data_IF_393283801478
#
_entry.id   IF_393283801478
#
_cell.length_a   1.000
_cell.length_b   1.000
_cell.length_c   1.000
_cell.angle_alpha   90.00
_cell.angle_beta   90.00
_cell.angle_gamma   90.00
#
_symmetry.space_group_name_H-M   'P 1'
#
loop_
_entity.id
_entity.type
_entity.pdbx_description
1 polymer ?
#
# COMPACT_ATOMS: atom_id res chain seq x y z
N UNK A 1 4.80 27.54 19.06
CA UNK A 1 4.58 28.82 18.44
C UNK A 1 5.16 29.20 17.55
N UNK A 2 4.69 29.73 16.37
CA UNK A 2 5.99 30.18 15.06
C UNK A 2 6.46 31.33 16.00
N UNK A 3 8.25 30.66 16.24
CA UNK A 3 9.07 31.90 17.01
C UNK A 3 9.24 32.25 18.29
N UNK A 4 8.12 31.97 18.85
CA UNK A 4 7.94 33.01 20.37
C UNK A 4 7.93 32.15 21.17
N UNK A 5 8.76 32.44 22.41
CA UNK A 5 8.48 32.17 23.92
C UNK A 5 6.85 32.18 24.36
N UNK A 6 6.51 31.87 25.34
CA UNK A 6 5.00 31.70 25.72
C UNK A 6 4.66 32.72 26.56
N UNK A 7 3.75 33.88 26.16
CA UNK A 7 3.84 34.72 27.26
C UNK A 7 3.77 34.75 28.87
N UNK A 8 4.27 35.06 29.75
CA UNK A 8 4.27 35.18 31.11
C UNK A 8 2.78 35.17 32.01
N UNK A 9 1.78 36.45 31.22
CA UNK A 9 0.82 36.97 31.76
C UNK A 9 -0.10 35.21 31.73
N UNK A 10 -0.05 34.33 30.92
CA UNK A 10 -0.85 32.55 30.36
C UNK A 10 -0.67 32.43 31.13
N UNK A 11 -2.18 31.71 32.27
CA UNK A 11 -1.27 30.68 33.13
C UNK A 11 -2.01 29.42 33.02
N UNK A 12 -3.03 29.32 31.93
CA UNK A 12 -3.79 28.07 31.59
C UNK A 12 -3.80 28.38 29.73
N UNK A 13 -3.76 27.08 29.33
CA UNK A 13 -4.01 26.30 28.06
C UNK A 13 -4.59 25.39 27.84
N UNK A 14 -5.70 25.44 27.11
CA UNK A 14 -6.46 24.49 26.60
C UNK A 14 -6.62 24.08 24.57
N UNK A 15 -6.37 22.81 24.57
CA UNK A 15 -6.51 22.92 23.14
C UNK A 15 -7.70 23.28 22.20
N UNK A 16 -7.67 23.59 21.29
CA UNK A 16 -8.98 23.77 20.54
C UNK A 16 -8.84 23.15 19.43
N UNK A 17 -7.86 22.97 18.62
CA UNK A 17 -7.91 22.18 17.00
C UNK A 17 -6.75 21.47 16.98
N UNK A 18 -6.46 20.58 16.59
CA UNK A 18 -5.08 19.36 15.89
C UNK A 18 -5.25 18.81 14.50
N UNK A 19 -4.44 19.38 13.53
CA UNK A 19 -5.06 18.33 12.07
C UNK A 19 -3.34 18.42 11.97
N UNK A 20 -3.23 17.47 10.97
CA UNK A 20 -2.24 16.81 9.87
C UNK A 20 -2.48 18.27 9.16
N UNK A 21 -1.05 18.86 9.07
CA UNK A 21 -1.60 19.71 7.67
C UNK A 21 -0.68 19.57 6.23
N UNK A 22 0.56 18.33 7.01
CA UNK A 22 1.50 17.86 5.89
C UNK A 22 2.18 16.89 5.77
N UNK A 23 2.07 15.45 4.98
CA UNK A 23 3.26 14.19 5.32
C UNK A 23 4.29 14.36 4.53
N UNK A 24 5.44 14.19 4.56
CA UNK A 24 6.62 14.62 3.75
C UNK A 24 6.82 13.03 3.84
N UNK A 25 6.76 11.80 2.85
CA UNK A 25 7.44 10.79 2.87
C UNK A 25 8.66 10.54 1.71
N UNK A 26 9.42 10.28 2.14
CA UNK A 26 10.82 9.47 1.50
C UNK A 26 10.96 8.15 1.69
N UNK A 27 11.39 7.34 0.27
CA UNK A 27 11.12 5.76 0.52
C UNK A 27 12.49 5.60 -0.20
N UNK A 28 13.61 4.14 0.40
CA UNK A 28 14.34 3.90 -0.31
C UNK A 28 14.63 2.58 0.23
N UNK A 29 15.21 1.73 -1.04
CA UNK A 29 15.42 0.28 -0.49
C UNK A 29 16.21 0.02 0.39
N UNK A 30 15.84 -1.03 1.03
CA UNK A 30 16.90 -1.54 2.11
C UNK A 30 17.76 -2.55 1.79
N UNK A 31 19.29 -2.13 2.54
CA UNK A 31 20.45 -2.83 1.52
C UNK A 31 20.21 -3.97 2.07
N UNK A 32 20.71 -5.26 1.58
CA UNK A 32 20.71 -6.23 1.43
C UNK A 32 19.28 -7.09 1.74
N UNK A 33 18.20 -6.79 2.27
CA UNK A 33 16.89 -6.98 2.25
C UNK A 33 16.15 -6.83 0.89
N UNK A 34 15.98 -7.70 -0.10
CA UNK A 34 15.50 -7.47 -1.49
C UNK A 34 13.83 -7.16 -1.19
N UNK A 35 13.31 -6.18 -1.52
CA UNK A 35 12.17 -6.23 -1.93
C UNK A 35 11.33 -5.55 -0.71
N UNK A 36 12.50 -5.07 0.21
CA UNK A 36 11.96 -4.69 1.44
C UNK A 36 12.45 -2.87 1.02
N UNK A 37 11.53 -1.76 1.44
CA UNK A 37 11.52 -0.63 1.50
C UNK A 37 11.41 0.06 2.74
N UNK A 38 12.44 1.23 3.24
CA UNK A 38 12.56 2.01 4.31
C UNK A 38 11.66 3.11 3.55
N UNK A 39 10.66 3.68 4.72
CA UNK A 39 9.74 4.57 4.71
C UNK A 39 10.26 5.67 5.89
N UNK A 40 10.45 6.55 5.15
CA UNK A 40 10.27 7.96 6.62
C UNK A 40 9.43 9.34 6.34
N UNK A 41 8.49 8.84 7.41
CA UNK A 41 7.37 9.67 7.28
C UNK A 41 7.52 11.25 8.34
N UNK A 42 7.60 12.01 7.75
CA UNK A 42 7.54 13.23 9.05
C UNK A 42 6.22 14.25 8.74
N UNK A 43 5.39 14.19 9.84
CA UNK A 43 3.89 14.46 9.87
C UNK A 43 4.23 15.83 10.90
N UNK A 44 3.38 17.32 9.50
CA UNK A 44 3.71 17.90 10.53
C UNK A 44 2.43 18.36 10.51
N UNK A 45 1.95 19.11 12.47
CA UNK A 45 0.86 19.34 12.80
C UNK A 45 0.59 20.63 13.10
N UNK A 46 -0.50 20.81 12.77
CA UNK A 46 -0.74 22.80 13.15
C UNK A 46 -2.23 22.44 14.12
N UNK A 47 -1.33 23.32 15.27
CA UNK A 47 -2.66 23.07 16.64
C UNK A 47 -2.98 24.71 16.92
N UNK A 48 -3.78 24.68 17.01
CA UNK A 48 -4.72 25.89 17.51
C UNK A 48 -4.79 25.31 19.62
N UNK A 49 -4.77 26.58 19.88
CA UNK A 49 -4.75 26.31 21.84
C UNK A 49 -5.46 27.86 21.76
N UNK A 50 -6.31 27.92 23.27
CA UNK A 50 -7.30 29.18 23.99
C UNK A 50 -6.20 29.11 25.07
N UNK A 51 -5.51 30.32 25.11
CA UNK A 51 -4.68 30.76 26.77
C UNK A 51 -5.57 31.62 27.00
N UNK A 52 -5.42 30.96 28.82
CA UNK A 52 -6.23 32.40 29.57
C UNK A 52 -4.83 32.97 30.20
N UNK A 53 -4.98 34.23 30.57
CA UNK A 53 -4.54 34.93 31.85
C UNK A 53 -4.93 34.66 33.47
N UNK A 54 -6.38 34.55 33.29
CA UNK A 54 -6.94 34.56 34.44
C UNK A 54 -8.37 33.68 34.26
N UNK A 55 -8.94 32.52 34.99
CA UNK A 55 -9.92 31.43 34.75
C UNK A 55 -11.22 32.11 34.49
N UNK A 56 -11.27 33.44 34.32
CA UNK A 56 -12.67 33.87 33.52
C UNK A 56 -12.16 34.87 32.62
N UNK A 57 -10.91 35.65 32.11
CA UNK A 57 -10.98 36.21 30.95
C UNK A 57 -11.05 35.77 29.49
N UNK A 58 -10.99 36.82 28.64
CA UNK A 58 -11.22 36.64 27.19
C UNK A 58 -10.14 35.72 27.33
N UNK A 59 -10.22 34.39 26.08
CA UNK A 59 -9.19 33.89 25.73
C UNK A 59 -8.28 34.65 24.71
N UNK A 60 -6.99 34.16 24.43
CA UNK A 60 -6.31 34.63 23.14
C UNK A 60 -6.03 33.07 22.80
N UNK A 61 -6.30 33.43 21.11
CA UNK A 61 -5.87 32.30 20.69
C UNK A 61 -4.42 32.20 20.10
N UNK A 62 -3.65 30.64 20.22
CA UNK A 62 -2.31 30.55 19.88
C UNK A 62 -2.15 29.51 19.04
N UNK A 63 -1.67 29.97 17.95
CA UNK A 63 -1.26 28.90 16.64
C UNK A 63 0.19 28.15 16.55
N UNK A 64 0.50 26.73 16.88
CA UNK A 64 1.97 26.09 16.58
C UNK A 64 1.73 25.24 15.39
N UNK A 65 3.03 25.18 14.69
CA UNK A 65 3.21 24.41 14.30
C UNK A 65 4.32 23.01 15.09
N UNK A 66 3.97 21.67 14.47
CA UNK A 66 5.17 20.81 15.59
C UNK A 66 4.93 19.88 14.49
N UNK A 67 6.40 19.09 14.90
CA UNK A 67 6.45 17.94 13.98
C UNK A 67 6.61 16.64 14.65
N UNK A 68 6.81 15.44 13.76
CA UNK A 68 6.88 14.09 14.77
C UNK A 68 7.52 13.32 13.24
N UNK A 69 8.31 12.84 13.59
CA UNK A 69 8.60 11.60 12.57
C UNK A 69 8.91 10.22 12.71
N UNK A 70 8.46 9.49 12.28
CA UNK A 70 8.62 7.98 11.93
C UNK A 70 8.80 6.93 10.94
N UNK A 71 9.80 6.36 11.07
CA UNK A 71 10.48 5.05 10.02
C UNK A 71 9.48 4.34 10.08
N UNK A 72 9.53 3.55 9.05
CA UNK A 72 8.50 2.24 9.03
C UNK A 72 9.26 1.26 7.40
N UNK A 73 9.28 -0.05 8.15
CA UNK A 73 10.22 -1.06 6.83
C UNK A 73 8.59 -1.64 6.41
N UNK A 74 8.52 -1.66 4.95
CA UNK A 74 7.78 -2.35 4.21
C UNK A 74 7.91 -3.10 3.39
N UNK A 75 7.71 -4.55 3.12
CA UNK A 75 7.45 -5.08 1.63
C UNK A 75 6.43 -4.66 0.48
N UNK A 76 7.35 -4.54 -0.61
CA UNK A 76 6.84 -3.70 -1.77
C UNK A 76 7.26 -4.76 -2.87
N UNK A 77 7.86 -6.08 -3.11
CA UNK A 77 7.68 -7.03 -4.28
C UNK A 77 9.50 -6.88 -4.40
N UNK A 78 9.81 -7.95 -4.70
CA UNK A 78 11.38 -7.72 -5.52
C UNK A 78 11.20 -7.74 -7.41
N UNK A 79 10.44 -7.51 -7.93
CA UNK A 79 10.19 -6.84 -8.97
C UNK A 79 11.68 -5.98 -9.48
N UNK A 80 12.37 -6.55 -10.51
CA UNK A 80 13.71 -5.94 -11.27
C UNK A 80 12.67 -5.58 -12.69
N UNK A 81 11.56 -5.65 -12.96
CA UNK A 81 11.38 -4.50 -14.27
C UNK A 81 11.49 -3.23 -14.70
N UNK A 82 11.69 -2.66 -15.37
CA UNK A 82 11.45 -1.87 -15.95
C UNK A 82 9.94 -1.33 -16.38
N UNK A 83 9.36 -0.25 -16.06
CA UNK A 83 8.39 0.32 -16.79
C UNK A 83 8.19 1.57 -17.57
N UNK A 84 7.72 1.51 -18.72
CA UNK A 84 7.77 2.75 -19.70
C UNK A 84 5.99 3.06 -19.84
N UNK A 85 5.96 3.79 -19.82
CA UNK A 85 4.91 4.85 -20.05
C UNK A 85 4.70 5.46 -20.99
N UNK A 86 3.39 5.18 -22.35
CA UNK A 86 3.04 6.16 -23.49
C UNK A 86 2.54 7.67 -22.56
N UNK A 87 2.11 7.91 -21.61
CA UNK A 87 2.28 8.92 -21.34
C UNK A 87 3.40 9.36 -20.44
N UNK A 88 3.57 11.26 -20.44
CA UNK A 88 4.33 11.44 -19.15
C UNK A 88 4.49 11.44 -17.99
N UNK A 89 3.50 9.98 -17.72
CA UNK A 89 3.41 9.74 -16.19
C UNK A 89 4.78 8.89 -15.57
N UNK A 90 5.75 9.59 -15.11
CA UNK A 90 7.17 8.95 -14.74
C UNK A 90 6.91 8.19 -13.61
N UNK A 91 6.51 7.18 -13.38
CA UNK A 91 6.54 6.11 -12.56
C UNK A 91 7.76 5.56 -11.98
N UNK A 92 8.66 5.90 -10.73
CA UNK A 92 9.99 5.94 -10.93
C UNK A 92 11.01 6.90 -10.63
N UNK A 93 12.25 6.90 -9.92
CA UNK A 93 13.02 7.30 -9.85
C UNK A 93 14.09 7.53 -10.27
N UNK A 94 14.60 8.26 -11.46
CA UNK A 94 15.91 8.40 -12.20
C UNK A 94 17.27 8.60 -11.24
N UNK A 95 18.16 7.30 -10.94
CA UNK A 95 19.27 7.25 -10.01
C UNK A 95 20.39 7.92 -11.32
N UNK A 96 21.21 8.68 -10.19
CA UNK A 96 22.68 9.45 -10.62
C UNK A 96 23.02 8.64 -12.25
N UNK A 97 22.81 7.37 -12.19
CA UNK A 97 23.41 6.80 -13.71
C UNK A 97 22.41 6.75 -14.56
N UNK A 98 21.00 7.89 -14.58
CA UNK A 98 20.24 7.75 -15.30
C UNK A 98 19.35 6.43 -15.62
N UNK A 99 19.53 5.51 -14.45
CA UNK A 99 18.63 4.03 -14.39
C UNK A 99 16.88 4.61 -13.79
N UNK A 100 16.09 4.75 -14.82
CA UNK A 100 14.65 4.25 -14.06
C UNK A 100 14.70 3.23 -12.45
N UNK A 101 14.83 3.65 -11.65
CA UNK A 101 14.39 2.68 -11.05
C UNK A 101 13.10 2.94 -9.99
N UNK A 102 12.24 1.44 -10.27
CA UNK A 102 10.75 1.69 -10.41
C UNK A 102 10.67 1.38 -8.17
N UNK A 103 10.73 2.55 -7.92
CA UNK A 103 10.25 2.60 -6.61
C UNK A 103 8.65 1.86 -6.43
N UNK A 104 8.40 1.27 -5.20
CA UNK A 104 6.72 1.18 -4.96
C UNK A 104 6.62 2.42 -4.76
N UNK A 105 5.28 2.28 -4.96
CA UNK A 105 4.63 4.15 -4.83
C UNK A 105 3.97 3.23 -2.68
N UNK A 106 4.38 4.96 -2.20
CA UNK A 106 3.82 4.59 -0.80
C UNK A 106 2.78 5.76 -0.78
N UNK A 107 1.40 4.92 0.17
CA UNK A 107 0.50 6.35 0.74
C UNK A 107 0.23 6.17 2.09
N UNK A 108 -0.24 7.28 2.49
CA UNK A 108 -0.36 7.06 4.13
C UNK A 108 -1.99 7.78 4.49
N UNK A 109 -2.56 7.23 4.78
CA UNK A 109 -4.11 7.22 5.57
C UNK A 109 -3.71 7.96 7.26
N UNK A 110 -4.22 9.01 7.61
CA UNK A 110 -4.18 9.53 8.55
C UNK A 110 -5.52 9.64 8.70
N UNK A 111 -5.81 9.53 10.60
CA UNK A 111 -7.25 10.02 11.15
C UNK A 111 -6.93 11.24 11.91
N UNK A 112 -7.57 12.19 11.94
CA UNK A 112 -7.71 13.69 12.63
C UNK A 112 -6.75 13.28 14.60
N UNK A 113 -5.71 13.69 14.81
CA UNK A 113 -4.94 13.35 15.76
C UNK A 113 -5.61 14.01 17.18
N UNK A 114 -5.67 13.23 18.15
CA UNK A 114 -6.19 13.27 19.52
C UNK A 114 -5.62 14.33 20.54
N UNK A 115 -5.91 14.81 20.97
CA UNK A 115 -5.30 15.58 21.81
C UNK A 115 -5.17 14.78 23.35
N UNK A 116 -4.19 14.31 23.50
CA UNK A 116 -4.45 13.98 25.34
C UNK A 116 -3.68 14.43 26.06
N UNK A 117 -2.70 15.52 26.26
CA UNK A 117 -2.39 16.53 27.17
C UNK A 117 -1.81 18.03 26.35
N UNK A 118 -2.19 19.04 27.25
CA UNK A 118 -1.26 20.04 26.89
C UNK A 118 -1.23 20.79 28.54
N UNK A 119 -0.01 21.44 28.64
CA UNK A 119 1.00 21.48 29.06
C UNK A 119 1.94 22.95 29.54
N UNK A 120 1.86 23.87 30.14
CA UNK A 120 2.61 25.18 29.92
C UNK A 120 4.11 24.05 30.86
N UNK A 121 5.06 24.78 30.02
CA UNK A 121 6.60 23.75 30.75
C UNK A 121 7.56 24.99 29.73
N UNK A 122 8.56 24.23 30.14
CA UNK A 122 10.48 25.26 29.02
C UNK A 122 11.06 23.90 28.54
N UNK A 123 11.40 24.16 27.67
CA UNK A 123 12.51 23.73 26.65
C UNK A 123 13.26 24.26 26.65
N UNK A 124 14.65 23.79 26.10
CA UNK A 124 16.25 24.37 25.67
C UNK A 124 15.14 25.10 24.50
N UNK A 125 16.20 27.02 24.31
CA UNK A 125 16.33 27.03 23.05
C UNK A 125 17.23 26.29 22.18
N UNK A 126 17.48 27.40 20.63
CA UNK A 126 18.00 26.53 19.66
C UNK A 126 19.70 27.36 20.35
N UNK A 127 20.00 28.19 21.25
CA UNK A 127 21.09 27.70 22.02
C UNK A 127 21.57 26.81 22.86
N UNK A 128 20.70 26.14 23.21
CA UNK A 128 20.97 24.90 24.22
C UNK A 128 20.98 25.07 25.60
N UNK A 129 21.28 26.45 25.96
CA UNK A 129 21.71 26.77 26.91
C UNK A 129 20.05 27.84 27.99
N UNK A 130 19.17 28.61 26.96
CA UNK A 130 18.22 28.98 27.46
C UNK A 130 17.04 28.61 28.06
N UNK A 131 16.36 28.70 29.15
CA UNK A 131 15.11 27.90 29.24
C UNK A 131 13.89 28.61 28.53
N UNK A 132 13.23 28.30 27.47
CA UNK A 132 12.03 28.57 26.40
C UNK A 132 10.84 28.05 26.83
N UNK A 133 9.99 29.38 27.65
CA UNK A 133 8.50 28.75 28.23
C UNK A 133 7.68 28.65 27.07
N UNK A 134 7.02 27.46 27.21
CA UNK A 134 6.11 26.88 25.55
C UNK A 134 4.65 26.10 26.09
N UNK A 135 4.29 25.58 25.17
CA UNK A 135 3.18 24.54 25.67
C UNK A 135 3.58 22.99 24.95
N UNK A 136 3.76 22.21 25.88
CA UNK A 136 3.92 21.02 25.57
C UNK A 136 2.95 20.09 25.54
N UNK A 137 2.40 19.43 24.52
CA UNK A 137 1.42 18.56 24.40
C UNK A 137 1.74 17.49 23.89
N UNK A 138 0.80 16.28 24.10
CA UNK A 138 0.79 15.16 23.99
C UNK A 138 -0.22 14.93 22.52
N UNK A 139 -0.06 14.29 22.04
CA UNK A 139 -1.06 13.85 20.93
C UNK A 139 -0.99 12.36 20.25
N UNK A 140 -2.28 11.95 20.48
CA UNK A 140 -2.58 10.46 20.11
C UNK A 140 -2.69 10.52 18.57
N UNK A 141 -2.04 9.85 17.66
CA UNK A 141 -1.78 9.56 16.38
C UNK A 141 -2.19 8.23 15.71
N UNK A 142 -3.01 7.86 14.78
CA UNK A 142 -3.40 6.90 13.75
C UNK A 142 -3.27 7.07 12.20
N UNK A 143 -2.17 6.42 11.98
CA UNK A 143 -1.93 6.26 10.30
C UNK A 143 -1.75 4.70 10.03
N UNK A 144 -1.85 4.59 8.86
CA UNK A 144 -2.32 3.26 7.76
C UNK A 144 -1.12 3.69 6.82
N UNK A 145 -0.12 3.01 6.95
CA UNK A 145 1.02 3.46 5.69
C UNK A 145 0.84 1.83 5.00
N UNK A 146 0.91 2.50 3.36
CA UNK A 146 1.25 0.74 2.74
C UNK A 146 1.71 1.03 1.63
N UNK A 147 1.89 0.46 0.91
CA UNK A 147 3.01 0.53 -0.36
C UNK A 147 2.06 -0.75 -1.34
N UNK A 148 2.57 0.56 -2.89
CA UNK A 148 2.24 -0.45 -4.06
C UNK A 148 3.08 -0.52 -5.14
N UNK A 149 2.98 -2.23 -5.60
CA UNK A 149 3.82 -1.88 -6.90
C UNK A 149 2.98 -2.69 -7.75
N UNK A 150 3.27 -1.80 -9.42
CA UNK A 150 3.16 -2.57 -10.19
C UNK A 150 3.34 -3.89 -10.69
N UNK A 151 2.24 -4.84 -10.93
CA UNK A 151 3.07 -6.00 -11.18
C UNK A 151 2.72 -6.94 -12.47
N UNK A 152 3.02 -6.98 -13.23
CA UNK A 152 2.76 -8.30 -14.70
C UNK A 152 2.04 -9.45 -13.93
N UNK A 153 1.32 -9.82 -14.67
CA UNK A 153 0.30 -11.54 -14.27
C UNK A 153 0.15 -11.66 -15.35
N UNK A 154 0.96 -13.30 -15.31
CA UNK A 154 0.89 -14.02 -16.20
C UNK A 154 -1.32 -14.59 -16.35
N UNK A 155 -1.79 -14.14 -17.04
CA UNK A 155 -3.35 -14.96 -16.75
C UNK A 155 -3.56 -15.56 -18.10
N UNK A 156 -3.42 -17.27 -17.58
CA UNK A 156 -3.94 -18.22 -18.69
C UNK A 156 -4.95 -18.40 -19.77
N UNK A 157 -5.16 -17.84 -20.70
CA UNK A 157 -6.58 -17.88 -21.75
C UNK A 157 -6.70 -19.07 -22.11
N UNK A 158 -6.88 -20.16 -21.00
CA UNK A 158 -7.97 -20.84 -21.49
C UNK A 158 -9.69 -20.93 -22.09
N UNK A 159 -9.78 -21.74 -22.98
CA UNK A 159 -10.77 -21.64 -23.68
C UNK A 159 -12.37 -21.92 -22.66
N UNK A 160 -12.79 -20.96 -22.58
CA UNK A 160 -13.98 -20.99 -21.22
C UNK A 160 -15.17 -22.48 -21.89
N UNK A 161 -14.85 -23.43 -21.48
CA UNK A 161 -15.57 -24.33 -22.22
C UNK A 161 -17.11 -23.93 -21.49
N UNK A 162 -17.99 -23.84 -21.95
CA UNK A 162 -19.57 -23.80 -21.34
C UNK A 162 -20.36 -24.70 -21.18
N UNK A 163 -20.54 -25.06 -19.77
CA UNK A 163 -20.79 -26.05 -18.94
C UNK A 163 -22.03 -26.47 -20.18
N UNK A 164 -22.14 -27.28 -20.61
CA UNK A 164 -23.22 -27.87 -21.98
C UNK A 164 -24.17 -28.61 -21.38
N UNK A 165 -23.92 -29.03 -20.16
CA UNK A 165 -24.37 -29.83 -18.93
C UNK A 165 -25.94 -28.70 -18.20
N UNK A 166 -27.09 -28.48 -19.02
CA UNK A 166 -28.39 -28.03 -18.75
C UNK A 166 -28.77 -29.00 -17.53
N UNK A 167 -28.46 -28.44 -16.16
CA UNK A 167 -29.30 -28.71 -14.69
C UNK A 167 -30.51 -29.32 -14.93
N UNK A 168 -30.80 -30.67 -14.96
CA UNK A 168 -32.00 -31.37 -14.75
C UNK A 168 -32.12 -31.47 -13.42
N UNK A 169 -33.06 -30.45 -13.03
CA UNK A 169 -34.19 -30.67 -11.77
C UNK A 169 -34.80 -31.81 -11.47
N UNK A 170 -34.44 -33.37 -11.37
CA UNK A 170 -35.27 -34.58 -10.63
C UNK A 170 -35.72 -33.87 -9.65
N UNK A 171 -36.69 -34.20 -9.27
CA UNK A 171 -37.52 -33.50 -7.48
C UNK A 171 -36.91 -34.12 -6.50
N UNK A 172 -35.75 -33.81 -6.13
CA UNK A 172 -35.22 -33.98 -4.95
C UNK A 172 -34.81 -32.45 -4.81
N UNK A 173 -34.55 -32.23 -3.57
CA UNK A 173 -34.59 -31.03 -2.63
C UNK A 173 -33.44 -30.30 -2.77
N UNK A 174 -33.36 -29.11 -3.02
CA UNK A 174 -32.13 -28.51 -3.50
C UNK A 174 -30.57 -28.69 -2.40
N UNK A 175 -30.80 -28.66 -1.12
CA UNK A 175 -29.88 -29.29 -0.06
C UNK A 175 -29.28 -31.01 -0.21
N UNK A 176 -29.91 -31.83 -0.67
CA UNK A 176 -29.73 -32.77 -1.29
C UNK A 176 -29.12 -33.24 -2.61
N UNK A 177 -29.06 -32.31 -3.40
CA UNK A 177 -28.68 -32.18 -4.49
C UNK A 177 -27.13 -31.71 -4.36
N UNK A 178 -26.56 -30.87 -3.79
CA UNK A 178 -25.70 -30.07 -3.49
C UNK A 178 -24.81 -30.69 -2.38
N UNK A 179 -25.30 -31.92 -1.09
CA UNK A 179 -24.29 -32.96 -0.63
C UNK A 179 -23.96 -33.88 -1.51
N UNK A 180 -24.46 -34.07 -3.00
CA UNK A 180 -24.08 -35.22 -3.64
C UNK A 180 -23.28 -34.67 -4.89
N UNK A 181 -23.28 -33.13 -5.00
CA UNK A 181 -22.32 -32.77 -5.82
C UNK A 181 -20.74 -32.79 -5.48
N UNK A 182 -20.03 -33.64 -5.92
CA UNK A 182 -18.49 -33.20 -5.26
C UNK A 182 -18.21 -31.96 -6.24
N UNK A 183 -17.59 -31.13 -5.33
CA UNK A 183 -16.82 -29.89 -6.14
C UNK A 183 -16.37 -30.20 -7.07
N UNK A 184 -16.21 -29.58 -8.23
CA UNK A 184 -14.79 -30.29 -9.35
C UNK A 184 -13.89 -29.93 -9.30
N UNK A 185 -12.93 -29.73 -8.33
CA UNK A 185 -11.64 -29.20 -8.03
C UNK A 185 -11.09 -29.76 -9.47
N UNK A 186 -10.81 -30.54 -10.11
CA UNK A 186 -10.30 -31.08 -11.02
C UNK A 186 -10.29 -30.32 -12.82
N UNK A 187 -11.97 -29.95 -12.57
CA UNK A 187 -11.78 -29.40 -13.79
C UNK A 187 -11.29 -27.66 -14.09
N UNK A 188 -11.76 -27.28 -12.42
CA UNK A 188 -11.00 -26.08 -12.57
C UNK A 188 -9.38 -25.92 -12.37
N UNK A 189 -8.87 -26.76 -12.49
CA UNK A 189 -7.30 -27.25 -12.32
C UNK A 189 -6.81 -27.93 -13.51
N UNK A 190 -6.93 -27.65 -14.56
CA UNK A 190 -6.48 -28.04 -15.85
C UNK A 190 -5.32 -29.16 -15.55
N UNK A 191 -5.38 -30.97 -15.64
CA UNK A 191 -4.39 -31.45 -14.97
C UNK A 191 -2.91 -31.10 -15.69
N UNK A 192 -2.10 -31.23 -14.71
CA UNK A 192 -1.24 -30.63 -14.65
C UNK A 192 -0.45 -31.42 -16.08
N UNK A 193 0.23 -30.84 -16.87
CA UNK A 193 1.28 -30.76 -18.06
C UNK A 193 2.11 -32.15 -18.60
N UNK A 194 1.77 -32.99 -17.47
CA UNK A 194 2.33 -34.55 -17.39
C UNK A 194 1.14 -35.65 -18.41
N UNK A 195 0.92 -35.32 -19.40
CA UNK A 195 0.52 -36.55 -20.01
C UNK A 195 0.64 -36.01 -21.28
N UNK A 196 1.26 -36.39 -22.34
CA UNK A 196 1.09 -36.21 -23.45
C UNK A 196 1.06 -37.65 -23.74
N UNK A 197 0.16 -38.73 -23.98
CA UNK A 197 -0.16 -39.56 -24.93
C UNK A 197 -0.02 -39.11 -26.60
N UNK A 198 1.09 -39.75 -26.95
CA UNK A 198 1.42 -40.30 -28.28
C UNK A 198 0.72 -40.98 -28.78
N UNK A 199 -0.01 -39.84 -29.79
CA UNK A 199 -1.06 -40.72 -31.29
C UNK A 199 -2.37 -40.71 -30.93
N UNK A 200 -3.28 -39.84 -31.53
CA UNK A 200 -4.16 -40.37 -32.51
C UNK A 200 -4.92 -39.26 -33.33
N UNK A 201 -4.72 -39.14 -34.90
CA UNK A 201 -5.06 -37.87 -35.44
C UNK A 201 -6.58 -38.73 -35.57
N UNK A 202 -7.20 -37.18 -36.05
CA UNK A 202 -8.40 -37.32 -36.99
C UNK A 202 -7.38 -35.48 -37.88
N UNK A 203 -7.88 -35.32 -39.10
CA UNK A 203 -8.46 -36.54 -40.00
C UNK A 203 -8.94 -35.58 -41.33
N UNK A 204 -7.84 -35.38 -42.16
CA UNK A 204 -8.26 -34.28 -42.97
C UNK A 204 -7.02 -34.76 -44.19
N UNK A 205 -6.89 -34.86 -45.73
CA UNK A 205 -6.48 -34.84 -46.86
C UNK A 205 -6.26 -36.35 -47.00
N UNK A 206 -7.46 -37.40 -47.78
CA UNK A 206 -6.74 -38.05 -48.86
C UNK A 206 -5.82 -37.68 -49.80
N UNK A 207 -5.14 -38.16 -49.89
CA UNK A 207 -4.64 -38.26 -51.47
C UNK A 207 -3.64 -39.71 -51.67
N UNK A 208 -4.18 -40.44 -52.52
CA UNK A 208 -3.73 -41.88 -53.13
C UNK A 208 -2.73 -41.39 -53.87
N UNK A 209 -1.84 -42.44 -53.89
CA UNK A 209 -0.96 -42.97 -54.72
C UNK A 209 -0.60 -44.20 -54.13
N UNK A 210 -1.00 -45.46 -54.44
CA UNK A 210 0.00 -46.83 -55.00
C UNK A 210 1.00 -46.91 -55.49
N UNK A 211 2.09 -47.66 -55.44
CA UNK A 211 2.49 -48.69 -56.32
C UNK A 211 3.87 -48.70 -55.05
N UNK A 212 4.17 -49.96 -54.55
CA UNK A 212 5.00 -50.93 -54.63
C UNK A 212 6.36 -51.35 -54.31
N UNK A 213 6.57 -51.87 -53.42
CA UNK A 213 7.49 -53.11 -53.38
C UNK A 213 9.04 -52.99 -53.90
N UNK A 214 10.07 -53.22 -53.14
CA UNK A 214 11.19 -54.65 -53.57
C UNK A 214 12.08 -54.50 -52.05
N UNK A 215 11.88 -55.83 -51.06
CA UNK A 215 13.16 -56.78 -50.73
C UNK A 215 14.43 -56.03 -50.41
N UNK A 216 14.81 -55.62 -48.59
CA UNK A 216 15.14 -57.12 -48.57
C UNK A 216 17.03 -57.03 -48.35
N UNK A 217 17.09 -57.20 -46.95
CA UNK A 217 18.76 -56.79 -46.96
C UNK A 217 19.49 -55.68 -47.29
#
# INVERSE_FOLDING_TARGET
MDGGALPENITMVKSRCVRVSDICMNIEPVPFNRGFYSIDLTYTFRIEFMAYERACSSPVLLTGTAYASKNAILYGGESNTQTFFSSEEQLGDTNACCETVNLPTAAVQVVAPIALEARIGSVCGSDGTTPVRTVIMTLGLFSVVEVFRPVTILVPTYEYTIPAKECHTDTESPCAVFDKIRFPAEEFSPSALDTIPKEKCCGCNELTENDENSTLE
#
